data_IF_610746216126
#
_entry.id   IF_610746216126
#
_cell.length_a   1.000
_cell.length_b   1.000
_cell.length_c   1.000
_cell.angle_alpha   90.00
_cell.angle_beta   90.00
_cell.angle_gamma   90.00
#
_symmetry.space_group_name_H-M   'P 1'
#
loop_
_entity.id
_entity.type
_entity.pdbx_description
1 polymer ?
#
# COMPACT_ATOMS: atom_id res chain seq x y z
N UNK A 1 24.69 -10.09 -46.67
CA UNK A 1 23.67 -9.49 -46.43
C UNK A 1 22.60 -10.13 -45.14
N UNK A 2 23.06 -9.61 -43.90
CA UNK A 2 22.55 -9.73 -42.96
C UNK A 2 21.70 -9.17 -42.28
N UNK A 3 20.23 -9.16 -42.41
CA UNK A 3 19.37 -7.94 -41.90
C UNK A 3 19.29 -8.71 -40.10
N UNK A 4 19.43 -7.44 -39.70
CA UNK A 4 19.06 -7.29 -38.09
C UNK A 4 17.66 -6.47 -37.81
N UNK A 5 17.48 -7.04 -37.05
CA UNK A 5 15.81 -6.14 -36.43
C UNK A 5 16.19 -6.24 -34.98
N UNK A 6 15.65 -5.04 -34.81
CA UNK A 6 15.79 -4.77 -33.28
C UNK A 6 14.33 -4.47 -32.92
N UNK A 7 13.68 -4.75 -31.71
CA UNK A 7 12.14 -4.54 -31.23
C UNK A 7 12.02 -3.43 -30.55
N UNK A 8 11.35 -2.25 -30.34
CA UNK A 8 11.22 -0.98 -30.06
C UNK A 8 9.72 -1.34 -29.19
N UNK A 9 10.00 -0.93 -27.79
CA UNK A 9 8.26 -0.86 -27.31
C UNK A 9 8.14 0.96 -26.95
N UNK A 10 7.03 0.94 -27.13
CA UNK A 10 6.63 2.49 -26.37
C UNK A 10 6.38 2.72 -24.76
N UNK A 11 7.37 3.56 -24.77
CA UNK A 11 7.43 3.99 -22.77
C UNK A 11 5.46 4.23 -22.54
N UNK A 12 5.76 3.81 -21.14
CA UNK A 12 4.47 4.51 -20.49
C UNK A 12 4.22 5.71 -20.26
N UNK A 13 3.67 6.22 -19.68
CA UNK A 13 2.73 7.61 -19.62
C UNK A 13 4.17 8.27 -18.19
N UNK A 14 4.40 9.61 -18.34
CA UNK A 14 5.52 10.18 -17.27
C UNK A 14 4.65 9.74 -16.07
N UNK A 15 5.04 9.79 -14.62
CA UNK A 15 4.42 9.92 -13.30
C UNK A 15 3.98 10.82 -13.34
N UNK A 16 3.65 11.69 -12.42
CA UNK A 16 3.11 12.89 -12.31
C UNK A 16 4.15 13.46 -11.29
N UNK A 17 4.56 15.03 -11.68
CA UNK A 17 5.73 15.96 -10.75
C UNK A 17 4.53 16.68 -9.95
N UNK A 18 5.09 17.56 -8.74
CA UNK A 18 3.94 17.99 -8.30
C UNK A 18 3.25 19.15 -9.13
N UNK A 19 4.01 19.51 -9.71
CA UNK A 19 3.38 21.21 -10.79
C UNK A 19 2.56 20.00 -11.95
N UNK A 20 2.92 18.93 -12.59
CA UNK A 20 1.86 18.57 -13.23
C UNK A 20 0.54 17.46 -12.55
N UNK A 21 0.78 17.62 -11.31
CA UNK A 21 -0.41 17.22 -10.36
C UNK A 21 -1.27 18.21 -10.43
N UNK A 22 -0.92 19.32 -9.90
CA UNK A 22 -1.33 20.58 -9.71
C UNK A 22 -2.19 21.02 -11.22
N UNK A 23 -1.53 21.08 -12.46
CA UNK A 23 -2.79 21.01 -13.50
C UNK A 23 -3.46 20.54 -13.68
N UNK A 24 -3.27 18.87 -13.47
CA UNK A 24 -4.23 18.32 -13.83
C UNK A 24 -5.58 18.44 -12.65
N UNK A 25 -4.97 18.56 -11.52
CA UNK A 25 -6.16 18.96 -10.72
C UNK A 25 -7.05 20.15 -10.89
N UNK A 26 -6.38 21.78 -11.52
CA UNK A 26 -6.78 21.98 -11.97
C UNK A 26 -7.86 22.59 -12.89
N UNK A 27 -7.49 21.09 -14.18
CA UNK A 27 -8.37 21.08 -15.65
C UNK A 27 -9.26 20.21 -14.61
N UNK A 28 -9.31 19.41 -13.95
CA UNK A 28 -10.45 18.70 -13.34
C UNK A 28 -11.27 19.46 -12.20
N UNK A 29 -11.24 20.70 -11.86
CA UNK A 29 -11.55 21.49 -11.04
C UNK A 29 -11.91 21.36 -9.44
N UNK A 30 -10.90 20.29 -9.43
CA UNK A 30 -10.28 19.31 -7.86
C UNK A 30 -9.36 20.70 -7.23
N UNK A 31 -10.25 21.05 -5.96
CA UNK A 31 -9.31 22.22 -4.89
C UNK A 31 -9.34 23.48 -5.79
N UNK A 32 -8.23 24.18 -5.32
CA UNK A 32 -8.49 26.04 -5.43
C UNK A 32 -6.73 26.29 -5.65
N UNK A 33 -6.84 27.38 -5.82
CA UNK A 33 -5.55 27.70 -5.57
C UNK A 33 -4.86 28.04 -4.15
N UNK A 34 -5.47 28.39 -3.22
CA UNK A 34 -5.10 28.50 -2.14
C UNK A 34 -5.12 26.55 -1.08
N UNK A 35 -5.38 25.51 -1.64
CA UNK A 35 -5.23 24.91 -1.27
C UNK A 35 -4.12 23.58 -2.09
N UNK A 36 -4.26 23.54 -2.92
CA UNK A 36 -3.00 22.92 -4.03
C UNK A 36 -2.04 22.52 -3.34
N UNK A 37 -1.24 23.31 -2.99
CA UNK A 37 -0.13 23.04 -1.31
C UNK A 37 -0.37 22.32 -0.16
N UNK A 38 -1.79 22.78 0.12
CA UNK A 38 -1.88 21.65 1.08
C UNK A 38 -1.99 20.29 0.53
N UNK A 39 -3.14 20.20 -0.15
CA UNK A 39 -3.47 18.89 -0.69
C UNK A 39 -1.85 18.01 -1.00
N UNK A 40 -0.75 18.77 -1.65
CA UNK A 40 0.52 17.98 -2.14
C UNK A 40 0.84 17.25 -0.71
N UNK A 41 1.01 18.27 0.13
CA UNK A 41 1.72 18.34 1.06
C UNK A 41 1.07 16.85 1.74
N UNK A 42 -0.56 16.77 2.09
CA UNK A 42 -1.17 15.91 2.79
C UNK A 42 -1.20 14.73 2.07
N UNK A 43 -1.09 14.26 0.89
CA UNK A 43 -0.43 12.98 -0.03
C UNK A 43 0.85 12.57 0.00
N UNK A 44 1.46 13.44 0.06
CA UNK A 44 3.20 12.89 0.33
C UNK A 44 3.26 12.78 1.89
N UNK A 45 2.94 12.61 2.61
CA UNK A 45 2.62 12.66 3.81
C UNK A 45 2.47 11.52 4.42
N UNK A 46 1.46 10.45 3.42
CA UNK A 46 1.08 9.53 3.59
C UNK A 46 1.43 8.06 2.45
N UNK A 47 0.54 9.07 1.30
CA UNK A 47 0.46 8.29 0.40
C UNK A 47 1.04 8.48 -0.88
N UNK A 48 2.14 8.91 -0.76
CA UNK A 48 3.18 9.28 -1.89
C UNK A 48 4.18 9.53 -1.65
N UNK A 49 5.70 8.71 -1.96
CA UNK A 49 6.65 9.36 -1.86
C UNK A 49 7.19 10.09 -3.30
N UNK A 50 8.03 10.93 -2.86
CA UNK A 50 9.08 11.30 -3.97
C UNK A 50 10.01 10.86 -4.52
N UNK A 51 10.29 10.16 -5.74
CA UNK A 51 11.48 9.88 -6.17
C UNK A 51 12.34 10.97 -7.32
N UNK A 52 12.84 11.67 -7.12
CA UNK A 52 13.74 12.97 -7.99
C UNK A 52 12.13 14.17 -7.72
N UNK A 53 11.76 13.83 -9.25
CA UNK A 53 10.71 15.01 -9.67
C UNK A 53 9.26 14.03 -9.94
N UNK A 54 8.95 13.13 -9.60
CA UNK A 54 8.26 11.82 -9.79
C UNK A 54 7.56 11.33 -8.22
N UNK A 55 6.11 11.99 -8.48
CA UNK A 55 5.05 10.66 -7.27
C UNK A 55 5.28 9.32 -7.28
N UNK A 56 5.63 8.81 -6.72
CA UNK A 56 5.24 7.28 -6.76
C UNK A 56 4.27 7.03 -5.64
N UNK A 57 3.15 6.50 -6.24
CA UNK A 57 2.30 6.01 -4.91
C UNK A 57 2.79 5.02 -3.80
N UNK A 58 2.27 4.83 -2.39
CA UNK A 58 2.58 3.95 -2.13
C UNK A 58 1.79 3.04 -1.61
N UNK A 59 2.18 1.81 -1.30
CA UNK A 59 1.21 0.58 -1.29
C UNK A 59 0.14 0.88 -0.21
N UNK A 60 -0.05 1.55 0.85
CA UNK A 60 -1.13 2.25 1.45
C UNK A 60 -2.52 2.97 0.61
N UNK A 61 -1.96 4.06 -0.57
CA UNK A 61 -2.58 4.53 -0.98
C UNK A 61 -3.61 3.65 -1.79
N UNK A 62 -3.05 2.58 -2.55
CA UNK A 62 -3.80 1.49 -3.42
C UNK A 62 -5.03 0.81 -2.97
N UNK A 63 -4.33 0.08 -1.36
CA UNK A 63 -5.24 -0.76 -0.78
C UNK A 63 -6.45 0.22 -0.17
N UNK A 64 -6.07 1.63 -0.13
CA UNK A 64 -7.22 2.49 0.34
C UNK A 64 -8.27 3.07 -0.40
N UNK A 65 -7.46 3.17 -1.79
CA UNK A 65 -8.53 3.72 -3.23
C UNK A 65 -9.21 2.13 -3.60
N UNK A 66 -8.82 1.20 -3.46
CA UNK A 66 -9.84 -0.14 -3.63
C UNK A 66 -10.86 -0.01 -2.37
N UNK A 67 -10.68 -0.04 -1.16
CA UNK A 67 -11.41 0.13 -0.60
C UNK A 67 -12.97 0.88 -0.75
N UNK A 68 -12.11 2.58 -1.07
CA UNK A 68 -13.28 3.46 -1.28
C UNK A 68 -14.12 2.98 -2.48
N UNK A 69 -13.48 2.59 -3.76
CA UNK A 69 -14.16 2.31 -4.92
C UNK A 69 -14.97 1.02 -4.69
N UNK A 70 -14.72 0.23 -3.91
CA UNK A 70 -16.10 -1.05 -3.56
C UNK A 70 -17.16 -0.35 -3.02
N UNK A 71 -16.93 0.23 -1.59
CA UNK A 71 -17.95 0.62 -0.99
C UNK A 71 -18.19 1.98 -0.84
N UNK A 72 -17.98 2.77 -1.62
CA UNK A 72 -18.32 4.10 -1.33
C UNK A 72 -17.75 4.95 -3.02
N UNK A 73 -17.71 4.80 -3.92
CA UNK A 73 -17.58 4.58 -5.37
C UNK A 73 -18.06 6.02 -6.03
N UNK A 74 -18.98 6.95 -5.23
CA UNK A 74 -18.93 8.64 -5.62
C UNK A 74 -17.96 9.26 -4.94
N UNK A 75 -17.71 8.96 -3.61
CA UNK A 75 -16.73 9.90 -3.21
C UNK A 75 -15.77 10.12 -3.54
N UNK A 76 -14.99 8.65 -4.68
CA UNK A 76 -14.05 8.55 -5.18
C UNK A 76 -13.76 9.28 -6.48
N UNK A 77 -15.05 9.63 -7.26
CA UNK A 77 -15.17 10.48 -8.89
C UNK A 77 -14.85 11.76 -8.13
N UNK A 78 -13.92 11.75 -9.04
CA UNK A 78 -13.68 13.26 -9.63
C UNK A 78 -14.53 14.11 -9.52
N UNK A 79 -15.64 14.26 -10.68
CA UNK A 79 -16.82 14.91 -10.46
C UNK A 79 -17.33 15.73 -9.46
N UNK A 80 -17.25 14.35 -8.21
CA UNK A 80 -18.07 14.71 -7.05
C UNK A 80 -17.03 15.99 -6.19
N UNK A 81 -16.09 15.86 -6.86
CA UNK A 81 -14.92 16.43 -5.46
C UNK A 81 -15.26 18.17 -6.34
N UNK A 82 -15.09 18.01 -7.52
CA UNK A 82 -15.75 19.28 -8.19
C UNK A 82 -16.67 19.95 -7.88
N UNK A 83 -17.72 18.69 -8.17
CA UNK A 83 -18.94 19.75 -7.97
C UNK A 83 -19.20 20.19 -6.26
N UNK A 84 -18.74 19.62 -5.30
CA UNK A 84 -18.60 20.26 -3.86
C UNK A 84 -17.41 21.64 -4.02
N UNK A 85 -16.52 21.34 -4.78
CA UNK A 85 -15.73 22.72 -4.90
C UNK A 85 -16.80 23.98 -5.14
N UNK A 86 -17.12 23.57 -6.47
CA UNK A 86 -18.54 24.55 -7.24
C UNK A 86 -19.67 25.15 -5.98
N UNK A 87 -19.97 24.50 -5.46
CA UNK A 87 -21.15 24.23 -4.62
C UNK A 87 -20.76 25.33 -3.16
N UNK A 88 -19.27 25.17 -2.65
CA UNK A 88 -18.95 25.75 -1.54
C UNK A 88 -18.44 27.17 -2.14
N UNK A 89 -18.25 27.57 -3.69
CA UNK A 89 -17.74 28.92 -4.05
C UNK A 89 -19.75 29.31 -4.52
N UNK A 90 -20.73 28.67 -4.34
CA UNK A 90 -21.55 28.98 -4.48
C UNK A 90 -21.89 29.88 -3.17
N UNK A 91 -21.77 29.05 -2.10
CA UNK A 91 -21.79 29.39 -1.06
C UNK A 91 -21.30 30.62 -0.14
N UNK A 92 -19.94 30.67 -1.03
CA UNK A 92 -18.94 31.90 -0.69
C UNK A 92 -19.86 33.37 -1.62
N UNK A 93 -19.69 33.00 -2.61
CA UNK A 93 -21.41 34.05 -3.16
C UNK A 93 -22.68 34.69 -2.61
N UNK A 94 -22.69 33.74 -1.98
CA UNK A 94 -24.21 34.25 -1.38
C UNK A 94 -25.33 33.16 -2.41
N UNK A 95 -24.94 32.54 -3.37
CA UNK A 95 -25.81 31.76 -3.70
C UNK A 95 -26.88 30.65 -3.72
N UNK A 96 -25.97 30.08 -2.30
CA UNK A 96 -26.07 28.72 -1.75
C UNK A 96 -26.26 28.62 -0.23
N UNK A 97 -27.40 28.34 0.28
CA UNK A 97 -26.70 28.11 2.23
C UNK A 97 -26.27 27.27 2.34
N UNK A 98 -25.52 27.27 2.81
CA UNK A 98 -24.66 26.37 3.86
C UNK A 98 -25.39 24.78 4.25
N UNK A 99 -26.47 24.88 4.98
CA UNK A 99 -27.38 24.51 5.48
C UNK A 99 -27.96 23.08 4.65
N UNK A 100 -28.21 23.92 3.92
CA UNK A 100 -28.78 23.28 2.42
C UNK A 100 -28.04 22.15 1.66
N UNK A 101 -26.46 22.74 1.74
CA UNK A 101 -25.75 21.64 0.82
C UNK A 101 -25.50 20.68 2.01
N UNK A 102 -25.52 20.61 3.28
CA UNK A 102 -24.97 20.00 4.13
C UNK A 102 -25.99 18.55 4.99
N UNK A 103 -27.24 19.36 4.47
CA UNK A 103 -28.46 18.28 4.37
C UNK A 103 -28.42 17.56 3.40
N UNK A 104 -28.37 17.94 1.93
CA UNK A 104 -28.05 17.46 1.08
C UNK A 104 -26.87 16.28 0.77
N UNK A 105 -25.55 16.66 1.67
CA UNK A 105 -24.58 15.99 1.47
C UNK A 105 -24.97 14.46 2.75
N UNK A 106 -25.39 15.32 3.67
CA UNK A 106 -25.90 14.40 4.80
C UNK A 106 -26.67 13.19 4.86
N UNK A 107 -27.89 13.51 4.16
CA UNK A 107 -29.24 13.06 4.00
C UNK A 107 -29.53 12.55 2.92
N UNK A 108 -28.85 13.23 1.47
CA UNK A 108 -29.45 13.05 0.05
C UNK A 108 -30.56 14.20 -0.44
N UNK A 109 -30.42 14.32 -1.41
CA UNK A 109 -31.45 15.24 -2.04
C UNK A 109 -31.80 13.67 -3.15
N UNK A 110 -32.83 13.34 -3.49
CA UNK A 110 -33.43 12.19 -4.53
C UNK A 110 -31.82 11.21 -5.13
N UNK A 111 -30.90 11.48 -4.05
CA UNK A 111 -29.80 10.07 -3.92
C UNK A 111 -29.57 9.93 -2.30
N UNK A 112 -28.92 8.65 -2.29
CA UNK A 112 -28.75 8.73 -0.92
C UNK A 112 -27.79 9.35 -0.45
N UNK A 113 -27.79 9.91 0.77
CA UNK A 113 -27.21 11.00 1.28
C UNK A 113 -25.57 10.04 2.00
N UNK A 114 -24.89 10.52 2.45
CA UNK A 114 -23.51 10.13 3.20
C UNK A 114 -23.71 9.16 5.01
N UNK A 115 -24.54 9.52 5.08
CA UNK A 115 -25.40 8.89 6.32
C UNK A 115 -26.02 7.05 6.34
N UNK A 116 -26.77 7.23 4.49
CA UNK A 116 -27.33 6.43 3.94
C UNK A 116 -26.10 5.45 3.88
N UNK A 117 -24.83 5.86 3.34
CA UNK A 117 -23.80 5.19 3.00
C UNK A 117 -23.01 4.53 4.04
N UNK A 118 -22.69 5.70 5.10
CA UNK A 118 -22.10 5.03 6.28
C UNK A 118 -22.97 4.42 7.09
N UNK A 119 -23.90 3.61 6.58
CA UNK A 119 -24.51 2.97 7.94
C UNK A 119 -24.17 1.51 8.43
N UNK A 120 -24.45 1.55 9.70
CA UNK A 120 -23.59 0.26 10.09
C UNK A 120 -23.83 -0.97 9.83
N UNK A 121 -24.59 -1.30 8.64
CA UNK A 121 -24.51 -2.56 7.99
C UNK A 121 -23.33 -3.23 7.10
N UNK A 122 -22.79 -2.01 6.54
CA UNK A 122 -22.26 -1.36 5.38
C UNK A 122 -20.65 -1.49 6.01
N UNK A 123 -20.90 -0.86 6.78
CA UNK A 123 -19.31 -0.70 8.07
C UNK A 123 -19.19 -2.36 8.76
N UNK A 124 -19.79 -3.10 8.84
CA UNK A 124 -19.42 -4.33 9.50
C UNK A 124 -19.37 -5.13 8.43
N UNK A 125 -19.69 -4.88 6.93
CA UNK A 125 -19.31 -5.77 6.14
C UNK A 125 -17.79 -5.49 5.25
N UNK A 126 -17.23 -4.05 5.89
CA UNK A 126 -15.78 -3.97 5.45
C UNK A 126 -15.18 -4.93 6.29
N UNK A 127 -14.29 -5.92 5.31
CA UNK A 127 -13.31 -6.53 6.04
C UNK A 127 -12.22 -6.06 6.54
N UNK A 128 -11.18 -5.33 7.77
CA UNK A 128 -10.51 -4.47 8.25
C UNK A 128 -9.13 -4.96 7.42
N UNK A 129 -9.26 -5.96 6.87
CA UNK A 129 -8.14 -6.63 5.89
C UNK A 129 -7.56 -5.95 5.07
N UNK A 130 -9.22 -5.96 4.24
CA UNK A 130 -9.12 -5.42 3.06
C UNK A 130 -8.11 -3.77 2.85
N UNK A 131 -8.45 -3.01 3.93
CA UNK A 131 -7.75 -2.01 3.86
C UNK A 131 -6.24 -1.61 3.94
N UNK A 132 -5.44 -3.17 4.27
CA UNK A 132 -4.01 -3.51 4.43
C UNK A 132 -3.40 -4.38 3.32
N UNK A 133 -4.72 -4.77 2.73
CA UNK A 133 -4.64 -5.94 1.18
C UNK A 133 -4.16 -5.73 0.37
N UNK A 134 -3.36 -6.04 -1.04
CA UNK A 134 -3.69 -5.47 -1.85
C UNK A 134 -3.38 -7.23 -2.70
N UNK A 135 -4.22 -7.77 -3.26
CA UNK A 135 -4.73 -8.48 -4.47
C UNK A 135 -3.79 -8.12 -5.83
N UNK A 136 -2.49 -9.34 -5.65
CA UNK A 136 -1.85 -9.19 -7.21
C UNK A 136 -1.83 -10.27 -8.23
N UNK A 137 -1.94 -11.77 -7.99
CA UNK A 137 -1.79 -12.42 -8.28
C UNK A 137 -1.78 -14.27 -8.16
N UNK A 138 -2.00 -15.36 -8.76
CA UNK A 138 -1.60 -16.53 -8.33
C UNK A 138 -0.14 -16.72 -9.17
N UNK A 139 0.13 -17.71 -7.97
CA UNK A 139 1.64 -18.24 -8.63
C UNK A 139 1.38 -19.47 -9.56
N UNK A 140 2.86 -20.41 -9.76
CA UNK A 140 2.20 -21.30 -11.08
C UNK A 140 1.76 -22.68 -10.25
N UNK A 141 1.50 -22.45 -8.88
CA UNK A 141 0.52 -23.89 -8.32
C UNK A 141 -0.89 -23.02 -8.23
N UNK A 142 -1.04 -22.20 -8.21
CA UNK A 142 -2.44 -21.41 -8.09
C UNK A 142 -2.75 -21.04 -6.70
N UNK A 143 -1.47 -20.62 -5.69
CA UNK A 143 -1.77 -20.04 -4.88
C UNK A 143 -1.73 -18.72 -5.09
N UNK A 144 -2.60 -18.14 -4.45
CA UNK A 144 -2.74 -16.57 -4.09
C UNK A 144 -1.77 -15.58 -3.53
N UNK A 145 -1.25 -14.79 -4.25
CA UNK A 145 -0.62 -13.81 -3.52
C UNK A 145 -0.64 -12.20 -3.52
N UNK A 146 -0.71 -11.52 -2.03
CA UNK A 146 -1.34 -10.64 -1.76
C UNK A 146 0.44 -9.60 -1.11
N UNK A 147 0.15 -8.22 -1.63
CA UNK A 147 0.57 -7.73 -1.32
C UNK A 147 0.21 -6.68 0.49
N UNK A 148 0.75 -7.16 1.73
CA UNK A 148 0.08 -6.44 3.00
C UNK A 148 1.40 -4.85 2.84
N UNK A 149 0.31 -3.98 3.21
CA UNK A 149 0.82 -2.71 3.61
C UNK A 149 1.85 -2.12 5.18
N UNK A 150 2.11 -3.60 5.50
CA UNK A 150 2.85 -3.94 6.82
C UNK A 150 2.26 -2.91 7.50
N UNK A 151 3.12 -2.92 9.24
CA UNK A 151 2.95 -2.40 10.08
C UNK A 151 3.82 -1.13 9.50
N UNK A 152 3.72 0.24 10.73
CA UNK A 152 4.29 0.80 10.66
C UNK A 152 5.68 0.84 11.49
N UNK A 153 6.84 0.51 11.39
CA UNK A 153 7.89 1.18 12.35
C UNK A 153 8.52 1.84 12.15
N UNK A 154 8.97 2.86 12.95
CA UNK A 154 9.49 4.02 13.12
C UNK A 154 9.63 4.77 12.31
N UNK A 155 7.86 5.13 11.75
CA UNK A 155 7.55 6.11 10.98
C UNK A 155 7.41 6.02 9.35
N UNK A 156 7.81 4.45 9.22
CA UNK A 156 7.41 3.77 7.84
C UNK A 156 6.32 2.42 7.58
N UNK A 157 5.53 2.39 6.64
CA UNK A 157 5.15 1.32 6.73
C UNK A 157 6.19 0.46 6.09
N UNK A 158 5.98 -0.94 6.62
CA UNK A 158 7.00 -2.16 5.75
C UNK A 158 5.83 -3.22 4.62
N UNK A 159 5.69 -3.07 3.86
CA UNK A 159 5.07 -3.93 2.69
C UNK A 159 5.71 -4.94 2.88
N UNK A 160 4.89 -6.06 2.45
CA UNK A 160 5.58 -7.70 2.42
C UNK A 160 4.85 -8.37 1.59
N UNK A 161 4.95 -9.64 1.00
CA UNK A 161 3.89 -10.56 0.30
C UNK A 161 3.79 -11.29 0.88
N UNK A 162 2.32 -11.87 1.14
CA UNK A 162 2.04 -13.03 1.57
C UNK A 162 1.14 -13.96 0.65
N UNK A 163 1.49 -15.14 0.88
CA UNK A 163 1.29 -15.97 -0.41
C UNK A 163 0.34 -16.90 0.37
N UNK A 164 -0.57 -17.03 -0.30
CA UNK A 164 -2.31 -18.15 0.76
C UNK A 164 -2.15 -19.11 1.57
N UNK A 165 -0.71 -20.06 1.51
CA UNK A 165 -0.31 -20.75 2.55
C UNK A 165 0.22 -20.37 3.62
N UNK A 166 0.20 -19.26 3.87
CA UNK A 166 1.06 -18.65 5.01
C UNK A 166 2.05 -17.90 4.79
N UNK A 167 3.12 -18.51 3.87
CA UNK A 167 4.63 -18.00 3.51
C UNK A 167 4.48 -16.57 3.25
N UNK A 168 5.66 -15.65 3.69
CA UNK A 168 5.65 -14.20 3.37
C UNK A 168 7.11 -13.98 2.83
N UNK A 169 7.34 -13.29 1.97
CA UNK A 169 8.36 -12.42 1.68
C UNK A 169 8.68 -11.08 1.68
N UNK A 170 10.05 -10.48 1.83
CA UNK A 170 10.49 -8.86 2.31
C UNK A 170 10.48 -8.57 0.87
N UNK A 171 10.12 -7.35 0.91
CA UNK A 171 10.20 -6.31 -0.15
C UNK A 171 12.09 -5.54 -0.21
N UNK A 172 12.34 -5.13 -1.02
CA UNK A 172 13.41 -3.96 -1.03
C UNK A 172 12.72 -2.47 -0.34
N UNK A 173 13.69 -1.58 -0.02
CA UNK A 173 12.75 -0.29 0.21
C UNK A 173 12.56 0.32 -0.82
N UNK A 174 13.21 -0.04 -1.73
CA UNK A 174 12.93 1.21 -3.39
C UNK A 174 11.63 0.51 -3.96
N UNK A 175 11.19 -0.57 -4.23
CA UNK A 175 10.25 -1.40 -4.61
C UNK A 175 9.10 -0.38 -4.57
N UNK A 176 8.71 -0.58 -6.19
CA UNK A 176 7.27 0.22 -7.04
C UNK A 176 5.93 -0.95 -7.02
N UNK A 177 4.79 -0.40 -6.77
CA UNK A 177 3.76 -1.81 -7.24
C UNK A 177 4.08 -2.52 -8.20
N UNK A 178 4.11 -1.45 -9.71
CA UNK A 178 4.31 -1.92 -10.91
C UNK A 178 5.94 -2.68 -11.26
N UNK A 179 6.72 -2.62 -10.41
CA UNK A 179 7.64 -3.57 -10.10
C UNK A 179 7.39 -5.03 -9.82
N UNK A 180 6.73 -5.04 -8.96
CA UNK A 180 6.33 -6.74 -8.38
C UNK A 180 5.14 -7.71 -9.77
N UNK A 181 6.11 -8.06 -10.72
CA UNK A 181 6.11 -8.95 -11.81
C UNK A 181 6.15 -10.36 -11.11
N UNK A 182 5.45 -11.46 -11.65
CA UNK A 182 5.61 -12.49 -11.22
C UNK A 182 6.69 -13.37 -10.93
N UNK A 183 7.85 -12.91 -11.96
CA UNK A 183 9.03 -13.35 -12.17
C UNK A 183 9.93 -13.20 -10.89
N UNK A 184 9.43 -11.68 -10.48
CA UNK A 184 10.12 -10.75 -9.21
C UNK A 184 9.18 -11.06 -8.05
N UNK A 185 8.29 -11.14 -8.07
CA UNK A 185 7.43 -11.82 -6.58
C UNK A 185 8.07 -13.50 -6.53
N UNK A 186 8.37 -14.13 -7.46
CA UNK A 186 8.80 -15.31 -7.19
C UNK A 186 10.15 -15.68 -6.96
N UNK A 187 11.27 -14.64 -7.61
CA UNK A 187 12.47 -14.41 -7.10
C UNK A 187 12.30 -14.31 -5.75
N UNK A 188 12.09 -13.69 -4.64
CA UNK A 188 11.90 -13.21 -3.42
C UNK A 188 11.55 -14.15 -2.57
N UNK A 189 10.47 -15.19 -2.99
CA UNK A 189 10.09 -16.57 -2.59
C UNK A 189 11.12 -17.54 -2.41
N UNK A 190 11.99 -17.76 -3.73
CA UNK A 190 12.99 -18.27 -3.69
C UNK A 190 14.22 -18.29 -2.90
N UNK A 191 14.27 -16.54 -2.88
CA UNK A 191 15.79 -16.17 -1.80
C UNK A 191 15.03 -16.47 -0.24
N UNK A 192 14.00 -16.77 0.05
CA UNK A 192 13.67 -16.87 1.16
C UNK A 192 14.29 -18.06 1.71
N UNK A 193 13.85 -19.27 0.62
CA UNK A 193 13.93 -20.41 0.84
C UNK A 193 15.36 -20.77 0.27
N UNK A 194 16.27 -20.26 -0.01
CA UNK A 194 17.48 -20.39 -0.20
C UNK A 194 18.15 -19.85 1.31
N UNK A 195 17.91 -18.82 2.24
CA UNK A 195 18.02 -18.29 2.86
C UNK A 195 17.77 -19.19 4.22
N UNK A 196 16.75 -19.82 4.14
CA UNK A 196 16.11 -21.13 5.36
C UNK A 196 16.84 -22.62 5.13
N UNK A 197 17.01 -22.56 3.90
CA UNK A 197 18.42 -24.03 4.01
C UNK A 197 19.61 -23.50 4.27
N UNK A 198 19.81 -22.40 4.50
CA UNK A 198 21.14 -22.73 5.80
C UNK A 198 20.85 -22.31 6.83
N UNK A 199 19.35 -22.69 7.48
CA UNK A 199 18.79 -22.89 8.45
C UNK A 199 19.42 -24.36 9.15
N UNK A 200 20.60 -24.41 10.27
CA UNK A 200 21.46 -25.89 10.36
C UNK A 200 21.57 -25.62 11.69
N UNK A 201 21.74 -26.97 12.26
CA UNK A 201 22.57 -27.18 13.44
C UNK A 201 24.03 -26.64 13.73
N UNK A 202 25.01 -25.76 14.22
CA UNK A 202 25.90 -25.33 13.92
C UNK A 202 26.92 -26.29 15.27
N UNK A 203 26.23 -26.57 16.67
CA UNK A 203 27.17 -27.11 17.17
C UNK A 203 26.63 -27.50 18.44
N UNK A 204 27.62 -27.75 20.00
CA UNK A 204 26.70 -27.70 21.04
C UNK A 204 27.87 -26.45 21.31
N UNK A 205 26.90 -25.45 22.22
CA UNK A 205 27.86 -24.39 23.17
C UNK A 205 28.61 -25.60 24.73
N UNK A 206 29.66 -25.65 24.51
CA UNK A 206 30.38 -26.62 25.60
C UNK A 206 30.33 -26.08 27.09
N UNK A 207 30.01 -24.93 27.44
CA UNK A 207 29.42 -24.82 28.39
C UNK A 207 27.99 -24.92 29.42
N UNK A 208 27.02 -24.24 28.74
CA UNK A 208 25.55 -25.14 28.99
C UNK A 208 25.37 -26.49 28.29
N UNK A 209 25.75 -26.58 27.04
CA UNK A 209 25.20 -28.08 26.72
C UNK A 209 24.15 -27.75 25.33
N UNK A 210 24.08 -26.78 25.02
CA UNK A 210 22.86 -26.07 24.49
C UNK A 210 23.25 -26.21 22.59
N UNK A 211 22.30 -26.56 22.03
CA UNK A 211 22.54 -26.36 20.53
C UNK A 211 22.71 -25.04 20.24
N UNK A 212 23.91 -24.99 19.41
CA UNK A 212 23.88 -23.46 18.49
C UNK A 212 23.07 -23.64 17.25
N UNK A 213 22.25 -22.95 16.82
CA UNK A 213 21.77 -22.87 15.40
C UNK A 213 21.63 -21.94 14.86
N UNK A 214 21.58 -21.95 13.49
CA UNK A 214 21.64 -20.31 12.44
C UNK A 214 19.82 -20.82 12.02
N UNK A 215 19.13 -19.48 12.38
CA UNK A 215 18.35 -19.69 12.25
C UNK A 215 18.15 -17.83 11.41
N UNK A 216 16.68 -18.08 10.70
CA UNK A 216 16.97 -16.45 9.56
C UNK A 216 15.77 -15.94 10.22
N UNK A 217 16.43 -14.63 10.84
CA UNK A 217 15.56 -13.60 11.20
C UNK A 217 15.09 -12.66 10.05
N UNK A 218 14.16 -11.56 11.12
CA UNK A 218 13.43 -10.51 9.93
C UNK A 218 14.98 -9.47 9.42
N UNK A 219 16.01 -9.90 10.03
CA UNK A 219 17.26 -8.88 9.55
C UNK A 219 18.13 -9.90 8.88
N UNK A 220 18.07 -11.03 8.51
CA UNK A 220 19.26 -11.70 8.04
C UNK A 220 18.74 -12.97 8.48
N UNK A 221 20.22 -14.15 8.69
CA UNK A 221 20.21 -15.30 9.77
C UNK A 221 21.17 -14.98 11.09
N UNK A 222 20.80 -15.48 11.73
CA UNK A 222 21.54 -15.25 12.93
C UNK A 222 21.84 -16.11 14.10
N UNK A 223 22.60 -16.31 14.99
CA UNK A 223 22.95 -17.75 16.15
C UNK A 223 21.65 -17.73 17.02
N UNK A 224 21.36 -18.72 17.22
CA UNK A 224 20.32 -18.40 18.30
C UNK A 224 21.23 -20.05 19.11
N UNK A 225 21.25 -19.62 20.42
CA UNK A 225 21.72 -20.47 21.67
C UNK A 225 20.67 -21.69 22.67
N UNK A 226 20.15 -23.33 22.06
CA UNK A 226 19.10 -23.31 22.15
C UNK A 226 17.56 -23.16 21.39
N UNK A 227 16.24 -23.42 22.17
CA UNK A 227 15.39 -23.62 21.30
C UNK A 227 14.44 -22.54 21.92
N UNK A 228 13.44 -22.20 21.61
CA UNK A 228 12.30 -20.96 22.03
C UNK A 228 11.50 -21.71 22.82
N UNK A 229 11.77 -21.47 24.40
CA UNK A 229 10.56 -22.19 24.86
C UNK A 229 9.26 -21.12 25.00
N UNK A 230 7.96 -21.31 24.70
CA UNK A 230 7.00 -20.50 24.67
C UNK A 230 6.70 -20.19 26.60
N UNK A 231 6.86 -19.10 26.07
CA UNK A 231 6.77 -18.35 27.75
C UNK A 231 7.20 -18.19 28.54
N UNK A 232 9.18 -18.59 27.96
CA UNK A 232 10.06 -17.85 28.68
C UNK A 232 10.75 -16.95 27.50
N UNK A 233 12.09 -16.34 28.67
CA UNK A 233 12.70 -15.26 27.99
C UNK A 233 13.61 -15.84 26.58
N UNK A 234 14.00 -14.83 25.53
CA UNK A 234 14.09 -14.95 24.03
C UNK A 234 15.41 -15.74 24.82
N UNK A 235 15.90 -16.82 23.72
CA UNK A 235 16.98 -17.47 23.54
C UNK A 235 17.69 -16.20 23.33
N UNK A 236 19.21 -16.70 24.13
CA UNK A 236 20.42 -15.93 23.69
C UNK A 236 20.23 -15.98 21.66
N UNK A 237 20.99 -14.38 21.54
CA UNK A 237 21.18 -14.42 20.06
C UNK A 237 22.51 -13.20 19.69
N UNK A 238 23.05 -13.96 18.77
CA UNK A 238 24.36 -12.88 18.51
C UNK A 238 24.18 -13.11 16.60
N UNK A 239 25.02 -11.93 16.14
CA UNK A 239 25.43 -11.85 14.68
C UNK A 239 25.90 -13.18 14.32
#
# INVERSE_FOLDING_TARGET
SSVSYEEKYTSPPSRYSDSGLIETLENLGIGRPSTYASIISRITDVYVRSEGRSLVPEPIAFAKIDILQDHFPELVEYSFTAEMEDKLDLISNGNLKREDLLNDFWFGNGKKGLKDQINEEIIKNIDPTDATTIKLFHDKEGKEIVLKTGRIVGGRARPYLLRSDGETATLPEDFTIDSLTPEFVQERFDEKDKLRALERDVGVDPLSGKTIKIILGPFGPYLQLGEKEKGKRKPKQGP
#
